data_IF_514784813114
#
_entry.id   IF_514784813114
#
_cell.length_a   1.000
_cell.length_b   1.000
_cell.length_c   1.000
_cell.angle_alpha   90.00
_cell.angle_beta   90.00
_cell.angle_gamma   90.00
#
_symmetry.space_group_name_H-M   'P 1'
#
loop_
_entity.id
_entity.type
_entity.pdbx_description
1 polymer ?
#
# COMPACT_ATOMS: atom_id res chain seq x y z
N UNK A 1 8.95 32.01 -28.24
CA UNK A 1 9.07 31.46 -26.86
C UNK A 1 9.08 29.90 -27.34
N UNK A 2 10.74 29.78 -26.94
CA UNK A 2 11.23 28.22 -27.20
C UNK A 2 10.23 27.20 -26.08
N UNK A 3 10.32 26.01 -26.25
CA UNK A 3 9.67 25.30 -25.51
C UNK A 3 10.54 24.92 -24.37
N UNK A 4 12.22 24.76 -24.28
CA UNK A 4 13.00 25.72 -23.35
C UNK A 4 12.09 26.69 -21.65
N UNK A 5 11.72 27.43 -22.18
CA UNK A 5 11.07 28.48 -21.27
C UNK A 5 9.89 28.13 -20.73
N UNK A 6 8.88 26.25 -21.14
CA UNK A 6 7.63 25.56 -20.08
C UNK A 6 8.51 24.59 -19.33
N UNK A 7 9.68 24.40 -18.80
CA UNK A 7 10.48 23.71 -18.32
C UNK A 7 10.46 24.60 -17.22
N UNK A 8 10.48 26.00 -16.88
CA UNK A 8 10.58 26.27 -15.40
C UNK A 8 9.41 26.37 -14.86
N UNK A 9 9.47 25.99 -14.07
CA UNK A 9 8.32 25.97 -12.71
C UNK A 9 7.45 24.81 -12.97
N UNK A 10 7.29 23.59 -13.27
CA UNK A 10 6.11 22.14 -13.02
C UNK A 10 6.92 22.12 -11.32
N UNK A 11 5.25 22.33 -10.80
CA UNK A 11 5.35 22.42 -9.11
C UNK A 11 5.30 21.17 -8.87
N UNK A 12 6.62 20.56 -8.06
CA UNK A 12 6.83 19.63 -7.73
C UNK A 12 5.77 19.34 -6.44
N UNK A 13 5.55 17.71 -6.90
CA UNK A 13 4.96 17.54 -5.47
C UNK A 13 5.87 17.04 -4.33
N UNK A 14 5.34 16.69 -3.38
CA UNK A 14 5.65 16.13 -1.94
C UNK A 14 5.38 14.56 -1.91
N UNK A 15 6.45 13.64 -2.45
CA UNK A 15 5.94 12.39 -2.71
C UNK A 15 6.21 12.14 -1.17
N UNK A 16 5.39 11.35 -0.59
CA UNK A 16 5.19 10.54 0.98
C UNK A 16 4.78 9.02 0.72
N UNK A 17 5.73 8.49 1.29
CA UNK A 17 5.78 6.75 0.96
C UNK A 17 5.20 6.64 2.65
N UNK A 18 3.89 6.36 2.97
CA UNK A 18 3.32 5.54 3.82
C UNK A 18 2.97 4.10 4.24
N UNK A 19 3.93 3.95 4.99
CA UNK A 19 3.67 1.98 5.69
C UNK A 19 3.45 2.11 6.73
N UNK A 20 2.17 1.19 6.29
CA UNK A 20 1.70 0.93 7.82
C UNK A 20 1.19 -0.42 7.51
N UNK A 21 0.52 -1.42 8.61
CA UNK A 21 0.57 -2.58 8.40
C UNK A 21 -1.35 -2.67 7.71
N UNK A 22 -1.04 -3.72 6.70
CA UNK A 22 -1.83 -4.26 5.62
C UNK A 22 -3.31 -4.44 6.10
N UNK A 23 -3.20 -4.59 7.07
CA UNK A 23 -4.51 -4.95 8.04
C UNK A 23 -5.46 -3.46 7.79
N UNK A 24 -4.79 -2.62 7.74
CA UNK A 24 -5.31 -0.77 7.88
C UNK A 24 -5.65 -0.97 6.38
N UNK A 25 -5.67 -1.69 5.36
CA UNK A 25 -6.12 -1.52 4.00
C UNK A 25 -7.54 -1.56 4.05
N UNK A 26 -8.25 -1.31 4.78
CA UNK A 26 -10.21 -0.86 4.86
C UNK A 26 -10.40 0.60 4.77
N UNK A 27 -9.28 1.21 5.44
CA UNK A 27 -9.34 2.97 4.68
C UNK A 27 -9.71 3.43 3.72
N UNK A 28 -10.91 4.38 3.96
CA UNK A 28 -10.82 4.81 2.84
C UNK A 28 -10.81 6.45 2.59
N UNK A 29 -9.61 6.30 2.08
CA UNK A 29 -9.09 8.03 2.39
C UNK A 29 -10.18 9.39 1.66
N UNK A 30 -9.99 10.11 2.49
CA UNK A 30 -11.20 11.25 1.70
C UNK A 30 -10.45 12.37 1.23
N UNK A 31 -10.73 12.17 0.25
CA UNK A 31 -10.67 13.46 -1.19
C UNK A 31 -10.39 14.78 -0.62
N UNK A 32 -9.21 14.97 -0.57
CA UNK A 32 -8.51 16.65 -0.14
C UNK A 32 -8.30 17.32 -1.21
N UNK A 33 -8.45 18.93 -1.33
CA UNK A 33 -7.77 19.63 -2.71
C UNK A 33 -6.43 19.50 -2.07
N UNK A 34 -5.83 19.09 -3.44
CA UNK A 34 -4.56 18.70 -3.80
C UNK A 34 -3.37 17.82 -3.25
N UNK A 35 -4.19 16.67 -2.54
CA UNK A 35 -3.62 15.77 -2.16
C UNK A 35 -4.43 14.67 -2.83
N UNK A 36 -3.45 14.06 -3.21
CA UNK A 36 -3.52 12.37 -4.33
C UNK A 36 -3.08 11.10 -3.49
N UNK A 37 -3.93 10.19 -3.05
CA UNK A 37 -4.07 8.76 -2.57
C UNK A 37 -3.49 7.47 -3.66
N UNK A 38 -2.70 7.04 -3.42
CA UNK A 38 -2.76 5.69 -3.92
C UNK A 38 -2.08 4.64 -2.86
N UNK A 39 -2.95 3.29 -3.36
CA UNK A 39 -2.62 2.26 -2.77
C UNK A 39 -1.90 1.08 -3.98
N UNK A 40 -1.29 0.13 -3.49
CA UNK A 40 -0.79 -1.20 -4.15
C UNK A 40 -1.77 -1.70 -5.69
N UNK A 41 -3.31 -1.63 -5.09
CA UNK A 41 -4.02 -2.15 -5.62
C UNK A 41 -4.31 -1.14 -6.93
N UNK A 42 -4.07 -0.03 -6.83
CA UNK A 42 -4.37 1.20 -8.15
C UNK A 42 -2.82 0.83 -9.06
N UNK A 43 -1.67 0.35 -8.44
CA UNK A 43 -0.69 0.53 -9.10
C UNK A 43 -0.76 -1.23 -10.13
N UNK A 44 -1.20 -1.89 -9.63
CA UNK A 44 -1.45 -3.09 -10.16
C UNK A 44 -2.43 -3.70 -11.36
N UNK A 45 -1.88 -3.56 -12.38
CA UNK A 45 -2.71 -3.37 -14.10
C UNK A 45 -3.14 -5.47 -13.89
N UNK A 46 -4.22 -5.79 -14.18
CA UNK A 46 -4.42 -7.13 -14.96
C UNK A 46 -4.83 -8.17 -13.70
N UNK A 47 -4.60 -7.97 -11.87
CA UNK A 47 -4.66 -8.69 -11.02
C UNK A 47 -5.35 -9.80 -11.41
N UNK A 48 -6.81 -9.18 -11.59
CA UNK A 48 -8.06 -10.31 -11.45
C UNK A 48 -7.63 -11.08 -12.53
N UNK A 49 -7.56 -10.79 -13.83
CA UNK A 49 -7.44 -11.85 -15.14
C UNK A 49 -6.47 -12.67 -14.69
N UNK A 50 -5.52 -12.28 -14.35
CA UNK A 50 -4.12 -13.13 -14.13
C UNK A 50 -4.56 -14.07 -12.67
N UNK A 51 -4.85 -13.64 -11.51
CA UNK A 51 -5.90 -14.73 -10.53
C UNK A 51 -7.14 -15.68 -11.35
N UNK A 52 -7.74 -15.22 -12.03
CA UNK A 52 -8.81 -16.35 -12.42
C UNK A 52 -8.09 -17.37 -13.51
N UNK A 53 -7.24 -16.69 -14.67
CA UNK A 53 -6.21 -17.91 -14.98
C UNK A 53 -5.38 -18.84 -14.38
N UNK A 54 -4.71 -17.97 -13.10
CA UNK A 54 -4.54 -18.99 -12.14
C UNK A 54 -5.67 -20.28 -11.56
N UNK A 55 -6.44 -19.69 -10.98
CA UNK A 55 -7.44 -20.70 -10.75
C UNK A 55 -7.49 -21.88 -11.16
N UNK A 56 -7.80 -21.21 -12.55
CA UNK A 56 -8.51 -22.64 -13.87
C UNK A 56 -6.81 -23.80 -14.23
N UNK A 57 -5.88 -23.16 -14.11
CA UNK A 57 -4.43 -23.88 -13.96
C UNK A 57 -3.74 -24.69 -12.80
N UNK A 58 -4.17 -24.14 -11.40
CA UNK A 58 -3.86 -24.65 -10.73
C UNK A 58 -2.17 -24.67 -10.44
N UNK A 59 -1.47 -24.09 -10.55
CA UNK A 59 0.08 -24.35 -11.52
C UNK A 59 1.01 -24.10 -10.61
N UNK A 60 0.75 -23.18 -9.61
CA UNK A 60 1.17 -22.79 -8.37
C UNK A 60 0.06 -22.42 -6.67
N UNK A 61 1.02 -22.25 -5.75
CA UNK A 61 0.45 -21.65 -4.78
C UNK A 61 -0.28 -20.24 -5.00
N UNK A 62 -0.91 -19.24 -3.86
CA UNK A 62 -1.18 -18.35 -4.13
C UNK A 62 -0.56 -17.43 -3.51
N UNK A 63 0.62 -17.89 -2.39
CA UNK A 63 1.71 -16.85 -2.70
C UNK A 63 1.90 -16.65 -3.28
N UNK A 64 3.19 -17.46 -4.39
CA UNK A 64 3.43 -17.73 -5.18
C UNK A 64 3.88 -16.95 -6.41
N UNK A 65 1.97 -17.11 -6.79
CA UNK A 65 1.59 -16.09 -7.72
C UNK A 65 1.27 -15.06 -7.32
N UNK A 66 0.97 -14.34 -6.54
CA UNK A 66 0.79 -12.81 -5.75
C UNK A 66 2.29 -12.43 -5.42
N UNK A 67 3.39 -12.74 -5.26
CA UNK A 67 4.56 -12.69 -5.30
C UNK A 67 4.77 -12.43 -6.80
N UNK A 68 4.83 -13.48 -7.86
CA UNK A 68 5.08 -12.86 -9.34
C UNK A 68 4.12 -11.77 -9.69
N UNK A 69 3.15 -11.33 -9.41
CA UNK A 69 1.95 -10.35 -9.93
C UNK A 69 2.48 -9.36 -9.33
N UNK A 70 3.16 -9.06 -8.31
CA UNK A 70 3.77 -8.34 -8.01
C UNK A 70 4.80 -7.27 -8.41
N UNK A 71 6.14 -8.52 -8.49
CA UNK A 71 7.27 -8.50 -8.98
C UNK A 71 7.10 -7.42 -10.33
N UNK A 72 6.62 -8.20 -11.34
CA UNK A 72 6.10 -8.27 -12.44
C UNK A 72 5.81 -6.55 -12.94
N UNK A 73 4.33 -5.99 -12.24
CA UNK A 73 3.81 -5.01 -12.24
C UNK A 73 4.55 -3.27 -12.20
N UNK A 74 5.92 -3.73 -11.60
CA UNK A 74 6.75 -2.67 -11.25
C UNK A 74 7.48 -1.84 -11.97
N UNK A 75 8.29 -3.00 -12.70
CA UNK A 75 9.15 -2.79 -13.73
C UNK A 75 9.19 -2.18 -14.97
N UNK A 76 7.93 -1.81 -15.27
CA UNK A 76 7.22 -1.51 -16.92
C UNK A 76 5.96 -0.48 -16.74
N UNK A 77 5.62 0.23 -15.13
CA UNK A 77 4.43 0.70 -14.93
C UNK A 77 4.23 2.36 -15.60
N UNK A 78 3.96 2.32 -16.64
CA UNK A 78 3.26 3.60 -17.24
C UNK A 78 2.22 4.29 -16.30
N UNK A 79 1.89 3.68 -15.57
CA UNK A 79 0.51 4.16 -14.53
C UNK A 79 1.27 4.72 -13.15
N UNK A 80 2.52 4.30 -12.70
CA UNK A 80 3.68 4.91 -11.76
C UNK A 80 4.02 6.40 -12.28
N UNK A 81 4.36 6.10 -13.69
CA UNK A 81 4.92 7.34 -14.42
C UNK A 81 3.87 8.54 -14.58
N UNK A 82 2.86 8.16 -14.96
CA UNK A 82 1.20 9.20 -15.10
C UNK A 82 1.03 9.70 -13.69
N UNK A 83 1.36 8.80 -12.79
CA UNK A 83 0.97 9.61 -11.38
C UNK A 83 2.06 10.46 -10.94
N UNK A 84 3.41 10.27 -10.94
CA UNK A 84 4.46 11.17 -11.33
C UNK A 84 4.53 12.65 -11.51
N UNK A 85 3.68 12.58 -12.65
CA UNK A 85 3.69 13.63 -13.64
C UNK A 85 2.37 14.65 -12.90
N UNK A 86 1.39 14.54 -11.97
CA UNK A 86 0.15 14.91 -11.62
C UNK A 86 1.08 15.74 -10.18
N UNK A 87 0.17 16.96 -10.84
CA UNK A 87 0.55 18.33 -10.04
C UNK A 87 -0.30 18.71 -9.28
N UNK A 88 0.09 18.31 -8.22
CA UNK A 88 -0.72 17.96 -6.53
C UNK A 88 0.21 18.40 -5.52
N UNK A 89 -0.13 18.99 -4.61
CA UNK A 89 0.56 19.43 -3.21
C UNK A 89 1.37 18.39 -2.76
N UNK A 90 0.78 16.90 -2.64
CA UNK A 90 0.77 15.78 -1.88
C UNK A 90 1.03 14.46 -2.91
N UNK A 91 1.51 13.60 -2.76
CA UNK A 91 1.65 12.48 -3.65
C UNK A 91 1.61 11.08 -2.41
N UNK A 92 0.63 10.38 -1.83
CA UNK A 92 0.82 9.57 -1.18
C UNK A 92 0.56 8.47 -1.38
N UNK A 93 1.84 7.30 -1.73
CA UNK A 93 1.90 6.08 -1.66
C UNK A 93 1.80 5.55 -0.24
N UNK A 94 0.06 4.61 -0.54
CA UNK A 94 0.44 3.28 0.76
C UNK A 94 0.93 2.25 0.70
N UNK A 95 0.88 1.89 1.37
CA UNK A 95 1.76 0.64 1.31
C UNK A 95 2.66 0.10 0.22
N UNK A 96 3.25 0.84 -0.77
CA UNK A 96 4.23 1.05 -1.75
C UNK A 96 5.42 2.13 -1.95
N UNK A 97 6.82 1.85 -2.21
CA UNK A 97 7.59 0.16 -2.48
C UNK A 97 7.22 -0.62 -1.34
N UNK A 98 6.82 -2.11 -1.95
CA UNK A 98 7.09 -3.19 -1.62
C UNK A 98 7.90 -3.83 -0.89
N UNK A 99 8.99 -3.49 -1.66
CA UNK A 99 10.22 -3.93 -1.32
C UNK A 99 11.57 -3.06 -1.56
N UNK A 100 13.22 -3.13 -1.46
CA UNK A 100 14.12 -2.22 -1.28
C UNK A 100 13.99 -2.22 -3.53
N UNK A 101 13.70 -3.43 -3.98
CA UNK A 101 14.21 -3.40 -5.47
C UNK A 101 12.54 -2.16 -6.04
N UNK A 102 12.04 -1.84 -5.22
CA UNK A 102 10.17 -1.53 -5.77
C UNK A 102 10.64 0.16 -5.93
N UNK A 103 11.82 0.28 -4.49
CA UNK A 103 12.38 1.68 -4.36
C UNK A 103 13.01 2.10 -4.83
N UNK A 104 14.00 1.67 -5.44
CA UNK A 104 15.32 1.63 -6.21
C UNK A 104 14.23 2.08 -7.66
N UNK A 105 13.50 1.34 -8.15
CA UNK A 105 12.63 1.60 -9.25
C UNK A 105 12.05 3.17 -9.20
N UNK A 106 11.47 2.96 -7.88
CA UNK A 106 10.45 4.35 -7.68
C UNK A 106 11.34 5.63 -7.90
N UNK A 107 12.94 5.33 -7.50
CA UNK A 107 13.61 6.70 -7.44
C UNK A 107 13.82 6.54 -8.74
N UNK A 108 14.12 5.97 -9.53
CA UNK A 108 14.09 6.39 -10.85
C UNK A 108 13.46 6.64 -11.76
N UNK A 109 12.12 6.85 -11.39
CA UNK A 109 10.77 7.44 -12.07
C UNK A 109 10.81 8.53 -11.46
N UNK A 110 11.01 9.00 -10.05
CA UNK A 110 10.38 10.37 -9.37
C UNK A 110 11.81 10.88 -9.87
N UNK A 111 13.73 10.69 -10.19
CA UNK A 111 13.96 11.19 -10.87
C UNK A 111 14.04 11.67 -12.74
N UNK A 112 13.22 11.01 -13.09
CA UNK A 112 12.66 11.09 -14.37
C UNK A 112 11.41 12.28 -14.33
N UNK A 113 10.38 12.42 -13.45
CA UNK A 113 9.84 13.22 -13.18
C UNK A 113 10.29 14.41 -12.89
N UNK A 114 11.66 14.70 -12.39
CA UNK A 114 11.98 15.86 -12.24
C UNK A 114 11.62 16.17 -10.26
N UNK A 115 10.95 15.54 -9.71
CA UNK A 115 10.50 15.08 -8.11
C UNK A 115 11.41 15.19 -7.57
N UNK A 116 11.08 15.83 -5.95
CA UNK A 116 11.95 15.86 -4.98
C UNK A 116 12.20 14.38 -4.38
N UNK A 117 13.21 13.17 -3.29
CA UNK A 117 13.26 12.76 -2.84
C UNK A 117 11.64 12.70 -2.13
N UNK A 118 11.43 11.15 -1.66
CA UNK A 118 10.34 10.85 -1.18
C UNK A 118 10.73 11.01 0.36
N UNK A 119 9.07 11.32 1.09
CA UNK A 119 9.40 10.96 2.90
C UNK A 119 9.33 10.02 3.13
N UNK A 120 9.73 9.18 3.95
CA UNK A 120 9.10 7.85 4.72
C UNK A 120 8.53 8.20 5.88
N UNK A 121 7.03 8.13 5.77
CA UNK A 121 5.94 8.26 6.79
C UNK A 121 5.57 6.86 7.48
N UNK A 122 6.48 6.52 8.64
CA UNK A 122 6.50 5.34 9.64
C UNK A 122 4.95 5.27 10.47
N UNK A 123 4.10 4.59 10.68
CA UNK A 123 3.33 4.71 11.03
C UNK A 123 3.78 3.48 12.77
N UNK A 124 3.55 3.87 13.87
CA UNK A 124 3.82 3.14 14.95
C UNK A 124 2.50 2.79 16.00
N UNK A 125 2.28 2.04 16.35
CA UNK A 125 1.42 1.83 17.44
C UNK A 125 1.92 1.63 18.66
N UNK A 126 1.24 2.23 20.07
CA UNK A 126 1.27 2.34 21.05
C UNK A 126 1.30 0.48 21.24
N UNK A 127 1.61 0.59 22.75
CA UNK A 127 1.21 -0.87 23.42
C UNK A 127 -0.25 -1.01 23.56
N UNK A 128 -0.97 -0.05 24.12
CA UNK A 128 -2.68 -0.15 23.65
C UNK A 128 -2.93 -0.53 22.39
N UNK A 129 -2.34 0.14 21.36
CA UNK A 129 -2.83 -0.45 20.12
C UNK A 129 -2.31 -1.47 19.47
N UNK A 130 -1.18 -2.32 20.18
CA UNK A 130 -0.66 -3.47 19.66
C UNK A 130 -1.95 -4.22 20.13
N UNK A 131 -2.43 -4.59 21.08
CA UNK A 131 -3.53 -5.65 20.98
C UNK A 131 -4.70 -4.84 20.07
N UNK A 132 -5.35 -3.98 19.82
CA UNK A 132 -6.06 -3.64 18.72
C UNK A 132 -5.66 -4.18 17.80
N UNK A 133 -4.40 -4.50 17.38
CA UNK A 133 -3.68 -5.15 16.34
C UNK A 133 -3.78 -6.50 15.98
N UNK A 134 -4.06 -7.10 17.38
CA UNK A 134 -3.40 -8.59 17.29
C UNK A 134 -5.27 -8.83 17.20
N UNK A 135 -5.85 -8.26 17.99
CA UNK A 135 -7.46 -8.42 17.69
C UNK A 135 -8.23 -8.56 16.18
N UNK A 136 -7.58 -7.51 15.50
CA UNK A 136 -7.98 -7.18 14.10
C UNK A 136 -7.58 -8.10 13.20
N UNK A 137 -5.81 -8.72 13.26
CA UNK A 137 -5.02 -9.82 12.60
C UNK A 137 -6.21 -11.04 13.01
N UNK A 138 -6.64 -11.19 14.19
CA UNK A 138 -7.60 -12.62 14.63
C UNK A 138 -8.90 -12.39 13.70
N UNK A 139 -9.64 -10.82 13.38
CA UNK A 139 -10.74 -10.81 12.94
C UNK A 139 -10.90 -10.55 11.88
N UNK A 140 -9.95 -10.22 10.64
CA UNK A 140 -10.28 -10.54 9.35
C UNK A 140 -8.84 -10.39 8.86
N UNK A 141 -9.21 -10.43 7.69
CA UNK A 141 -8.32 -11.05 5.94
C UNK A 141 -8.43 -10.21 5.11
N UNK A 142 -7.48 -9.95 4.46
CA UNK A 142 -6.85 -9.15 3.28
C UNK A 142 -7.27 -9.94 2.23
N UNK A 143 -7.82 -9.32 1.23
CA UNK A 143 -8.12 -9.69 0.00
C UNK A 143 -6.67 -10.22 -0.44
N UNK A 144 -6.74 -11.26 -1.33
CA UNK A 144 -5.19 -11.11 -2.60
C UNK A 144 -5.51 -10.37 -3.77
N UNK A 145 -7.20 -10.07 -4.26
CA UNK A 145 -6.98 -9.49 -5.20
C UNK A 145 -6.90 -8.02 -5.02
N UNK A 146 -7.85 -7.28 -3.92
CA UNK A 146 -7.70 -6.01 -4.27
C UNK A 146 -7.44 -5.39 -2.72
N UNK A 147 -6.89 -6.32 -1.90
CA UNK A 147 -5.66 -5.83 -0.86
C UNK A 147 -6.54 -4.93 0.09
N UNK A 148 -8.04 -5.16 -0.02
CA UNK A 148 -8.97 -4.52 1.29
C UNK A 148 -8.77 -5.47 2.35
N UNK A 149 -8.86 -5.20 3.31
CA UNK A 149 -9.00 -5.80 4.92
C UNK A 149 -10.64 -6.13 5.07
N UNK A 150 -11.05 -7.10 5.34
CA UNK A 150 -12.29 -7.48 5.87
C UNK A 150 -12.75 -7.99 7.17
N UNK A 151 -13.76 -8.17 7.66
CA UNK A 151 -14.12 -9.37 8.80
C UNK A 151 -14.16 -10.54 7.98
N UNK A 152 -13.61 -11.22 8.85
CA UNK A 152 -13.44 -12.68 8.34
C UNK A 152 -15.38 -13.44 8.71
N UNK A 153 -15.90 -13.08 9.62
CA UNK A 153 -17.11 -12.92 10.00
C UNK A 153 -18.43 -12.67 9.02
N UNK A 154 -18.08 -11.47 8.27
CA UNK A 154 -18.86 -10.98 7.26
C UNK A 154 -18.44 -11.86 5.15
N UNK A 155 -17.39 -11.91 5.53
CA UNK A 155 -16.61 -12.90 4.02
C UNK A 155 -16.18 -13.79 4.18
N UNK A 156 -16.40 -14.56 5.34
CA UNK A 156 -15.71 -15.94 5.18
C UNK A 156 -17.65 -16.97 5.72
N UNK A 157 -18.03 -17.85 4.26
CA UNK A 157 -19.06 -18.25 4.24
C UNK A 157 -18.75 -20.03 3.79
N UNK A 158 -19.45 -20.89 5.18
CA UNK A 158 -19.02 -22.68 4.79
C UNK A 158 -17.37 -22.99 4.32
N UNK A 159 -16.59 -22.07 4.87
CA UNK A 159 -15.27 -22.20 4.42
C UNK A 159 -14.41 -21.75 3.38
N UNK A 160 -15.31 -20.75 2.82
CA UNK A 160 -15.15 -20.03 2.13
C UNK A 160 -15.14 -18.60 2.01
N UNK A 161 -13.92 -17.76 1.21
CA UNK A 161 -13.80 -16.19 1.55
C UNK A 161 -13.89 -15.42 0.18
N UNK A 162 -15.31 -14.97 -0.12
CA UNK A 162 -15.55 -14.30 -1.09
C UNK A 162 -15.32 -12.78 -1.13
N UNK A 163 -14.50 -12.55 -1.81
CA UNK A 163 -14.03 -11.06 -2.05
C UNK A 163 -15.25 -10.00 -2.31
N UNK A 164 -15.90 -8.99 -1.48
CA UNK A 164 -16.79 -8.41 -1.43
C UNK A 164 -16.80 -7.45 -2.94
N UNK A 165 -15.46 -7.14 -3.32
CA UNK A 165 -15.66 -6.17 -4.98
C UNK A 165 -15.41 -6.67 -5.70
N UNK A 166 -15.74 -7.88 -6.02
CA UNK A 166 -14.67 -8.44 -7.25
C UNK A 166 -15.40 -9.91 -7.44
N UNK A 167 -16.02 -10.93 -6.33
CA UNK A 167 -16.30 -11.64 -6.14
C UNK A 167 -15.94 -13.33 -6.60
N UNK A 168 -14.78 -12.91 -6.97
CA UNK A 168 -13.55 -14.21 -6.58
C UNK A 168 -13.50 -14.68 -5.31
N UNK A 169 -13.91 -16.22 -5.67
CA UNK A 169 -13.97 -17.06 -3.77
C UNK A 169 -12.25 -17.69 -3.49
N UNK A 170 -12.05 -17.69 -2.11
CA UNK A 170 -10.64 -18.26 -1.93
C UNK A 170 -11.31 -19.48 -0.99
N UNK A 171 -10.35 -20.34 -0.68
CA UNK A 171 -11.14 -21.71 0.65
C UNK A 171 -10.06 -20.93 1.88
N UNK A 172 -10.77 -20.65 2.84
CA UNK A 172 -10.61 -20.21 4.20
C UNK A 172 -8.94 -20.53 4.24
N UNK A 173 -8.44 -21.69 4.10
CA UNK A 173 -6.74 -21.96 4.58
C UNK A 173 -5.79 -21.57 3.50
N UNK A 174 -6.26 -21.18 2.06
CA UNK A 174 -5.75 -20.52 1.23
C UNK A 174 -5.13 -19.28 1.88
N UNK A 175 -6.35 -17.94 1.93
CA UNK A 175 -6.68 -16.75 2.55
C UNK A 175 -5.81 -16.98 3.83
N UNK A 176 -6.16 -17.47 4.64
CA UNK A 176 -5.26 -17.36 5.94
C UNK A 176 -3.46 -17.30 5.90
N UNK A 177 -2.93 -18.85 5.02
CA UNK A 177 -2.10 -18.56 4.75
C UNK A 177 -1.65 -17.82 3.97
N UNK A 178 -1.69 -16.96 3.33
CA UNK A 178 -1.84 -15.80 2.30
C UNK A 178 -1.30 -14.33 3.20
N UNK A 179 -2.58 -14.11 4.35
CA UNK A 179 -2.39 -12.91 5.31
C UNK A 179 -1.45 -13.40 6.43
N UNK A 180 -0.86 -14.76 6.33
CA UNK A 180 0.24 -15.11 7.35
C UNK A 180 1.16 -14.82 6.86
N UNK A 181 1.98 -14.99 5.80
CA UNK A 181 2.58 -14.99 4.82
C UNK A 181 2.99 -13.02 4.79
N UNK A 182 2.22 -12.72 4.54
CA UNK A 182 1.85 -10.72 3.98
C UNK A 182 2.30 -10.04 5.33
N UNK A 183 1.77 -10.52 6.36
CA UNK A 183 2.00 -9.78 7.30
C UNK A 183 3.68 -9.54 7.57
N UNK A 184 4.00 -10.79 7.61
CA UNK A 184 5.57 -11.34 7.52
C UNK A 184 6.22 -10.82 6.81
N UNK A 185 6.06 -11.06 5.55
CA UNK A 185 7.14 -10.47 4.43
C UNK A 185 6.61 -8.89 4.14
N UNK A 186 5.33 -8.27 4.51
CA UNK A 186 5.25 -6.27 4.48
C UNK A 186 6.77 -6.43 5.94
N UNK A 187 6.57 -7.06 7.36
CA UNK A 187 6.96 -6.30 7.94
C UNK A 187 8.86 -7.03 7.86
N UNK A 188 9.18 -7.91 7.02
CA UNK A 188 10.34 -7.87 6.82
C UNK A 188 11.14 -6.58 5.69
N UNK A 189 10.01 -6.98 4.49
CA UNK A 189 10.43 -5.30 3.63
C UNK A 189 10.52 -4.05 4.11
N UNK A 190 9.54 -3.89 4.51
CA UNK A 190 9.26 -2.56 4.98
C UNK A 190 10.56 -2.21 5.92
N UNK A 191 11.47 -3.24 6.65
CA UNK A 191 13.13 -2.80 7.47
C UNK A 191 13.58 -2.67 6.55
N UNK A 192 13.84 -3.44 5.39
CA UNK A 192 14.95 -2.69 4.19
C UNK A 192 14.41 -2.27 3.36
N UNK A 193 13.32 -1.60 3.24
CA UNK A 193 12.87 0.30 2.91
C UNK A 193 13.12 1.19 3.42
N UNK A 194 13.48 0.72 5.17
CA UNK A 194 13.99 2.11 5.66
C UNK A 194 15.29 2.07 5.97
N UNK A 195 15.69 1.21 6.09
CA UNK A 195 17.27 0.89 5.87
C UNK A 195 18.17 1.85 5.30
N UNK A 196 17.11 1.22 3.82
CA UNK A 196 17.68 1.64 2.41
C UNK A 196 17.39 3.18 2.63
N UNK A 197 16.34 3.91 2.69
CA UNK A 197 16.24 5.32 3.06
C UNK A 197 17.14 5.79 4.00
N UNK A 198 17.14 5.22 5.01
CA UNK A 198 18.74 5.76 6.11
C UNK A 198 19.84 6.10 5.31
N UNK A 199 20.39 4.75 4.46
CA UNK A 199 21.57 5.24 4.01
C UNK A 199 21.23 6.50 2.55
N UNK A 200 20.05 6.34 2.00
CA UNK A 200 19.97 7.41 1.36
C UNK A 200 19.62 8.77 1.59
N UNK A 201 20.00 9.02 3.05
CA UNK A 201 19.29 10.16 3.99
C UNK A 201 17.61 10.64 3.65
N UNK A 202 17.04 10.10 3.35
CA UNK A 202 16.00 10.54 3.19
C UNK A 202 15.27 10.80 4.45
N UNK A 203 14.24 11.83 4.34
CA UNK A 203 13.32 12.57 5.34
C UNK A 203 12.27 11.42 6.04
N UNK A 204 12.60 10.97 7.23
CA UNK A 204 12.04 9.76 7.95
C UNK A 204 11.60 10.21 8.78
N UNK A 205 9.67 9.72 9.43
CA UNK A 205 9.07 10.45 10.15
C UNK A 205 8.29 9.31 10.70
N UNK A 206 8.96 9.84 12.03
CA UNK A 206 8.17 8.37 13.08
C UNK A 206 6.70 9.23 13.79
N UNK A 207 5.55 8.48 13.85
CA UNK A 207 4.79 8.73 14.14
C UNK A 207 3.97 8.01 15.11
N UNK A 208 3.50 8.35 16.43
CA UNK A 208 3.13 6.96 17.12
C UNK A 208 1.52 7.66 17.30
N UNK A 209 0.47 6.31 16.61
CA UNK A 209 -0.57 6.61 16.89
C UNK A 209 -1.26 5.75 18.10
N UNK A 210 -1.69 6.56 18.78
CA UNK A 210 -2.77 6.31 20.16
C UNK A 210 -4.01 6.20 19.79
N UNK A 211 -4.67 4.77 19.50
CA UNK A 211 -6.17 4.37 18.88
C UNK A 211 -7.05 3.72 20.09
N UNK A 212 -8.48 4.49 19.80
CA UNK A 212 -8.96 4.42 21.35
C UNK A 212 -9.36 2.83 21.74
N UNK A 213 -9.75 2.31 22.74
CA UNK A 213 -10.13 1.22 22.78
C UNK A 213 -11.09 0.42 21.80
N UNK A 214 -11.84 1.45 21.26
CA UNK A 214 -13.36 1.14 20.54
C UNK A 214 -12.68 1.85 18.74
N UNK A 215 -11.90 1.06 18.56
CA UNK A 215 -11.27 1.14 16.89
C UNK A 215 -11.98 1.04 16.22
N UNK A 216 -12.30 2.55 15.72
CA UNK A 216 -13.03 2.93 14.18
C UNK A 216 -12.29 3.30 12.99
N UNK A 217 -12.52 2.61 11.77
CA UNK A 217 -11.75 2.99 10.56
C UNK A 217 -11.93 4.58 10.46
N UNK A 218 -12.82 5.62 10.74
CA UNK A 218 -12.63 7.26 10.49
C UNK A 218 -11.58 7.66 11.53
N UNK A 219 -11.69 7.03 12.94
CA UNK A 219 -10.87 7.77 13.72
C UNK A 219 -9.18 7.58 13.14
N UNK A 220 -8.98 6.26 13.05
CA UNK A 220 -7.39 6.63 12.18
C UNK A 220 -7.23 7.24 10.97
N UNK A 221 -8.10 6.98 10.21
CA UNK A 221 -8.61 7.88 8.85
C UNK A 221 -7.96 8.86 8.78
N UNK A 222 -8.61 10.22 10.02
CA UNK A 222 -8.57 11.55 10.74
C UNK A 222 -6.92 11.60 10.89
N UNK A 223 -6.54 10.57 11.76
CA UNK A 223 -5.44 10.83 12.50
C UNK A 223 -4.14 10.12 12.26
N UNK A 224 -4.39 9.82 10.98
CA UNK A 224 -3.23 9.27 9.84
C UNK A 224 -3.38 10.53 8.94
N UNK A 225 -4.47 11.41 8.30
CA UNK A 225 -4.84 12.45 7.72
C UNK A 225 -4.26 13.86 8.21
N UNK A 226 -4.24 13.75 9.56
CA UNK A 226 -3.63 14.91 10.35
C UNK A 226 -1.91 14.77 10.28
N UNK A 227 -1.54 13.66 10.60
CA UNK A 227 0.09 13.72 10.38
C UNK A 227 0.52 13.79 8.67
N UNK A 228 -0.33 13.78 7.72
CA UNK A 228 -0.13 13.61 6.40
C UNK A 228 -0.02 15.19 6.13
N UNK A 229 -1.24 15.87 6.82
CA UNK A 229 -0.99 17.47 6.50
C UNK A 229 0.04 18.02 7.04
N UNK A 230 0.91 17.83 8.36
CA UNK A 230 2.20 18.27 9.01
C UNK A 230 3.05 18.32 7.73
N UNK A 231 2.88 17.07 7.29
CA UNK A 231 4.35 16.96 6.57
C UNK A 231 4.43 17.65 4.93
#
# INVERSE_FOLDING_TARGET
MTEKQSLLARKKSKIVLLLINPIFNYITWKEEPKIYYYSLHNLIVDRKEKLMAWKEQKSNDLISLMEKINNLAISSNEKLRKILEIQESKLIFINYPRSKEDLQELEKWIRFADQNPPTLLLVHFTEKTKEIFAELKNTSIICPLCERSWKKELTIKAGTFLCPADEISFSQNEIEKFNEHLFTDHTKKNIEIIEYGKKNKYKILQRELSLPTDFESEILQKSLQEQINKI
#
